data_IF_562543298448
#
_entry.id   IF_562543298448
#
_cell.length_a   1.000
_cell.length_b   1.000
_cell.length_c   1.000
_cell.angle_alpha   90.00
_cell.angle_beta   90.00
_cell.angle_gamma   90.00
#
_symmetry.space_group_name_H-M   'P 1'
#
loop_
_entity.id
_entity.type
_entity.pdbx_description
1 polymer ?
#
# COMPACT_ATOMS: atom_id res chain seq x y z
N UNK A 1 9.10 -34.22 17.66
CA UNK A 1 8.63 -34.24 19.00
C UNK A 1 8.40 -35.48 19.90
N UNK A 2 8.64 -35.48 21.16
CA UNK A 2 8.53 -36.87 21.52
C UNK A 2 7.16 -36.52 22.88
N UNK A 3 6.32 -37.45 22.07
CA UNK A 3 4.94 -37.64 22.31
C UNK A 3 4.95 -37.24 23.80
N UNK A 4 4.43 -36.71 24.82
CA UNK A 4 4.35 -36.76 26.12
C UNK A 4 3.89 -37.71 26.68
N UNK A 5 3.81 -38.71 27.73
CA UNK A 5 3.64 -39.58 28.58
C UNK A 5 2.41 -39.44 28.84
N UNK A 6 1.10 -39.92 28.26
CA UNK A 6 -0.21 -39.84 28.67
C UNK A 6 -0.72 -41.09 29.51
N UNK A 7 -1.24 -40.39 30.72
CA UNK A 7 -0.90 -41.81 32.14
C UNK A 7 -2.85 -41.89 32.02
N UNK A 8 -3.32 -41.65 31.18
CA UNK A 8 -4.68 -42.26 30.79
C UNK A 8 -4.25 -43.47 29.79
N UNK A 9 -4.99 -44.94 30.48
CA UNK A 9 -5.16 -46.19 29.91
C UNK A 9 -5.31 -46.14 28.50
N UNK A 10 -5.19 -46.90 27.35
CA UNK A 10 -6.25 -46.74 26.32
C UNK A 10 -6.07 -44.80 25.32
N UNK A 11 -5.02 -44.54 25.35
CA UNK A 11 -5.71 -43.12 24.60
C UNK A 11 -5.11 -43.34 23.45
N UNK A 12 -5.79 -43.03 22.36
CA UNK A 12 -5.73 -43.37 20.47
C UNK A 12 -6.03 -41.71 20.56
N UNK A 13 -5.28 -41.30 19.19
CA UNK A 13 -6.17 -40.46 18.66
C UNK A 13 -6.80 -40.86 17.18
N UNK A 14 -8.30 -40.47 17.25
CA UNK A 14 -9.03 -41.12 16.69
C UNK A 14 -8.70 -40.50 14.95
N UNK A 15 -8.54 -41.46 13.61
CA UNK A 15 -8.42 -40.97 12.51
C UNK A 15 -9.32 -39.91 11.81
N UNK A 16 -10.54 -39.52 12.16
CA UNK A 16 -11.39 -38.66 12.02
C UNK A 16 -11.00 -36.96 12.44
N UNK A 17 -10.69 -37.39 13.57
CA UNK A 17 -9.21 -36.18 14.24
C UNK A 17 -8.07 -35.67 13.49
N UNK A 18 -7.45 -36.87 13.04
CA UNK A 18 -6.40 -36.75 11.90
C UNK A 18 -6.66 -36.06 10.37
N UNK A 19 -7.83 -36.62 10.28
CA UNK A 19 -8.59 -35.75 8.61
C UNK A 19 -8.65 -34.31 8.99
N UNK A 20 -9.00 -34.34 10.44
CA UNK A 20 -9.77 -32.69 10.36
C UNK A 20 -9.02 -31.15 10.29
N UNK A 21 -7.99 -32.04 11.05
CA UNK A 21 -6.66 -31.10 11.11
C UNK A 21 -5.65 -31.56 9.80
N UNK A 22 -5.46 -32.34 8.82
CA UNK A 22 -5.27 -32.31 7.52
C UNK A 22 -6.05 -31.24 6.33
N UNK A 23 -7.44 -30.67 6.74
CA UNK A 23 -7.70 -30.59 5.50
C UNK A 23 -7.63 -28.89 5.78
N UNK A 24 -6.76 -28.67 5.94
CA UNK A 24 -6.30 -27.36 6.50
C UNK A 24 -4.51 -26.87 6.84
N UNK A 25 -3.46 -28.19 6.17
CA UNK A 25 -2.51 -28.62 6.55
C UNK A 25 -1.34 -26.81 5.90
N UNK A 26 -0.49 -26.75 6.63
CA UNK A 26 0.32 -25.43 6.15
C UNK A 26 1.55 -26.05 5.88
N UNK A 27 1.66 -25.67 4.57
CA UNK A 27 3.24 -26.06 3.84
C UNK A 27 4.41 -25.48 3.60
N UNK A 28 3.91 -24.37 4.16
CA UNK A 28 5.73 -23.65 4.48
C UNK A 28 5.35 -22.54 3.42
N UNK A 29 4.38 -22.26 2.37
CA UNK A 29 4.92 -21.30 1.55
C UNK A 29 4.75 -19.66 2.22
N UNK A 30 5.32 -18.86 0.97
CA UNK A 30 5.50 -17.65 1.38
C UNK A 30 3.76 -17.00 1.64
N UNK A 31 2.89 -17.31 0.78
CA UNK A 31 1.66 -16.17 0.73
C UNK A 31 1.06 -16.70 2.19
N UNK A 32 1.38 -18.05 2.87
CA UNK A 32 0.35 -18.54 3.77
C UNK A 32 0.86 -17.69 5.13
N UNK A 33 -0.14 -17.61 5.50
CA UNK A 33 -0.01 -16.90 7.20
C UNK A 33 -0.24 -17.93 8.32
N UNK A 34 1.03 -17.88 9.12
CA UNK A 34 1.28 -18.93 9.76
C UNK A 34 0.36 -18.65 11.15
N UNK A 35 -0.17 -17.26 11.59
CA UNK A 35 -0.86 -16.69 12.52
C UNK A 35 -2.16 -17.31 12.01
N UNK A 36 -2.50 -17.34 11.31
CA UNK A 36 -3.88 -17.72 10.99
C UNK A 36 -3.76 -19.55 10.78
N UNK A 37 -2.93 -19.83 10.57
CA UNK A 37 -2.93 -21.69 10.66
C UNK A 37 -3.07 -21.86 12.06
N UNK A 38 -2.11 -21.23 12.76
CA UNK A 38 -2.30 -21.70 14.85
C UNK A 38 -3.42 -21.37 15.35
N UNK A 39 -4.08 -20.38 14.67
CA UNK A 39 -5.57 -19.45 15.62
C UNK A 39 -6.89 -21.03 14.44
N UNK A 40 -6.55 -21.59 13.56
CA UNK A 40 -7.55 -22.25 13.21
C UNK A 40 -7.23 -23.34 13.49
N UNK A 41 -5.54 -23.70 13.82
CA UNK A 41 -5.62 -25.38 14.68
C UNK A 41 -6.15 -25.30 16.33
N UNK A 42 -5.61 -23.74 16.75
CA UNK A 42 -6.59 -23.90 18.48
C UNK A 42 -7.96 -23.74 18.56
N UNK A 43 -8.96 -23.19 17.03
CA UNK A 43 -10.07 -23.73 17.48
C UNK A 43 -10.84 -24.77 17.13
N UNK A 44 -9.90 -26.39 16.38
CA UNK A 44 -10.26 -27.34 16.10
C UNK A 44 -9.94 -27.93 17.80
N UNK A 45 -8.63 -27.71 18.14
CA UNK A 45 -8.03 -28.41 18.91
C UNK A 45 -8.69 -28.14 20.51
N UNK A 46 -9.51 -26.39 20.77
CA UNK A 46 -10.28 -26.36 21.90
C UNK A 46 -11.67 -26.89 21.84
N UNK A 47 -12.24 -27.73 20.68
CA UNK A 47 -13.42 -28.72 21.27
C UNK A 47 -12.86 -30.09 21.50
N UNK A 48 -11.96 -30.47 21.20
CA UNK A 48 -11.38 -31.72 22.34
C UNK A 48 -11.34 -31.75 23.67
N UNK A 49 -12.08 -32.53 24.11
CA UNK A 49 -11.98 -33.14 25.72
C UNK A 49 -11.45 -34.17 26.02
N UNK A 50 -10.55 -34.98 26.75
CA UNK A 50 -10.35 -36.26 26.79
C UNK A 50 -10.57 -35.96 28.10
N UNK A 51 -10.85 -37.04 28.81
CA UNK A 51 -10.79 -37.42 30.43
C UNK A 51 -8.88 -38.02 30.60
N UNK A 52 -8.59 -36.81 31.70
CA UNK A 52 -7.16 -37.19 32.25
C UNK A 52 -6.63 -36.79 31.17
N UNK A 53 -6.13 -36.25 29.93
CA UNK A 53 -5.43 -35.46 28.80
C UNK A 53 -5.11 -34.31 28.86
N UNK A 54 -4.08 -33.25 29.19
CA UNK A 54 -4.10 -32.35 29.20
C UNK A 54 -4.27 -31.70 27.46
N UNK A 55 -5.05 -30.88 27.28
CA UNK A 55 -5.03 -29.92 25.72
C UNK A 55 -4.04 -29.66 25.17
N UNK A 56 -2.84 -29.27 25.80
CA UNK A 56 -1.31 -28.96 25.37
C UNK A 56 -0.73 -30.48 25.25
N UNK A 57 -1.30 -31.35 25.60
CA UNK A 57 -0.80 -32.96 25.00
C UNK A 57 -1.57 -33.27 23.50
N UNK A 58 -2.72 -32.89 23.90
CA UNK A 58 -3.54 -33.18 22.26
C UNK A 58 -3.14 -32.38 21.65
N UNK A 59 -2.79 -31.35 21.66
CA UNK A 59 -1.99 -30.36 20.57
C UNK A 59 -1.11 -30.81 20.04
N UNK A 60 0.54 -31.02 20.91
CA UNK A 60 1.01 -31.26 20.56
C UNK A 60 1.24 -32.42 19.74
N UNK A 61 0.22 -33.39 19.69
CA UNK A 61 0.14 -35.36 19.16
C UNK A 61 -0.64 -34.72 17.97
N UNK A 62 -1.34 -33.77 17.63
CA UNK A 62 -2.17 -33.30 16.56
C UNK A 62 -1.35 -32.52 15.42
N UNK A 63 -0.39 -31.43 16.01
CA UNK A 63 -0.08 -30.56 15.30
C UNK A 63 1.00 -31.55 13.92
N UNK A 64 1.99 -32.27 14.06
CA UNK A 64 2.37 -32.77 12.94
C UNK A 64 1.72 -32.62 11.86
N UNK A 65 0.45 -33.69 11.90
CA UNK A 65 -0.78 -33.86 11.38
C UNK A 65 -1.07 -32.89 10.34
N UNK A 66 -1.37 -31.58 10.85
CA UNK A 66 -1.50 -30.06 10.48
C UNK A 66 -0.64 -29.40 9.07
N UNK A 67 0.69 -30.00 9.49
CA UNK A 67 1.57 -29.20 8.74
C UNK A 67 2.03 -30.12 7.56
N UNK A 68 2.56 -30.37 6.15
CA UNK A 68 3.06 -30.88 5.35
C UNK A 68 4.00 -29.98 4.60
N UNK A 69 4.87 -30.64 3.75
CA UNK A 69 6.05 -29.85 2.66
C UNK A 69 7.12 -29.10 3.78
N UNK A 70 7.35 -27.74 3.34
CA UNK A 70 8.64 -26.99 3.81
C UNK A 70 8.96 -27.41 5.69
N UNK A 71 7.11 -26.94 6.27
CA UNK A 71 6.25 -27.12 7.40
C UNK A 71 6.94 -28.37 8.27
N UNK A 72 6.64 -29.26 7.62
CA UNK A 72 6.99 -30.96 8.04
C UNK A 72 8.67 -31.22 8.28
N UNK A 73 9.06 -30.57 7.06
CA UNK A 73 10.29 -31.04 7.92
C UNK A 73 11.17 -30.06 8.47
N UNK A 74 10.87 -28.44 8.33
CA UNK A 74 11.20 -27.54 9.66
C UNK A 74 10.58 -28.91 11.09
N UNK A 75 9.95 -29.30 11.01
CA UNK A 75 9.61 -29.93 12.13
C UNK A 75 10.34 -31.14 13.01
N UNK A 76 10.63 -32.12 11.64
CA UNK A 76 11.22 -33.10 11.93
C UNK A 76 13.01 -32.97 12.33
N UNK A 77 13.23 -31.46 11.58
CA UNK A 77 14.78 -30.86 12.23
C UNK A 77 14.47 -30.92 13.47
N UNK A 78 13.69 -30.22 14.23
CA UNK A 78 13.60 -29.95 15.59
C UNK A 78 14.42 -31.01 16.68
N UNK A 79 15.05 -30.79 17.51
CA UNK A 79 15.74 -31.42 18.53
C UNK A 79 14.64 -32.19 19.16
N UNK A 80 14.59 -33.62 19.45
CA UNK A 80 13.70 -34.44 20.39
C UNK A 80 14.25 -34.01 21.64
N UNK A 81 13.66 -32.94 22.48
CA UNK A 81 13.55 -32.29 23.47
C UNK A 81 12.00 -33.08 24.43
N UNK A 82 12.49 -33.25 25.65
CA UNK A 82 11.87 -34.09 26.67
C UNK A 82 10.86 -33.13 27.37
N UNK A 83 10.67 -31.54 26.85
CA UNK A 83 9.56 -30.93 27.69
C UNK A 83 9.15 -29.47 26.47
N UNK A 84 8.59 -30.23 25.12
CA UNK A 84 7.89 -28.74 24.85
C UNK A 84 6.62 -28.33 25.44
N UNK A 85 6.59 -27.44 26.23
CA UNK A 85 5.11 -26.57 25.58
C UNK A 85 4.64 -26.67 24.80
N UNK A 86 3.40 -26.25 24.14
CA UNK A 86 2.54 -26.01 23.06
C UNK A 86 2.97 -24.16 22.92
N UNK A 87 3.26 -23.72 23.63
CA UNK A 87 3.63 -22.30 23.30
C UNK A 87 4.99 -22.13 22.87
N UNK A 88 5.99 -22.51 23.29
CA UNK A 88 7.40 -22.42 22.82
C UNK A 88 7.62 -23.42 21.85
N UNK A 89 6.47 -24.46 20.82
CA UNK A 89 6.32 -24.35 19.54
C UNK A 89 6.42 -23.78 18.85
N UNK A 90 5.19 -23.48 19.14
CA UNK A 90 3.82 -22.02 18.48
C UNK A 90 5.13 -20.60 18.62
N UNK A 91 5.72 -20.69 19.51
CA UNK A 91 6.83 -19.06 19.31
C UNK A 91 7.76 -19.47 18.59
N UNK A 92 8.62 -20.77 18.02
CA UNK A 92 9.45 -21.48 17.45
C UNK A 92 8.68 -21.58 15.61
N UNK A 93 7.52 -22.14 15.98
CA UNK A 93 7.27 -22.31 14.56
C UNK A 93 6.65 -20.53 13.81
N UNK A 94 6.02 -19.94 14.99
CA UNK A 94 5.92 -18.44 14.74
C UNK A 94 7.16 -17.95 13.48
N UNK A 95 8.62 -18.18 14.80
CA UNK A 95 9.90 -17.49 14.05
C UNK A 95 10.73 -17.80 13.11
N UNK A 96 10.04 -19.36 12.90
CA UNK A 96 10.85 -19.94 11.20
C UNK A 96 10.00 -19.84 10.66
N UNK A 97 8.50 -19.35 10.00
CA UNK A 97 7.84 -18.64 8.85
C UNK A 97 7.56 -17.77 8.67
N UNK A 98 7.37 -17.08 10.40
CA UNK A 98 7.17 -15.38 10.27
C UNK A 98 8.44 -14.42 10.88
N UNK A 99 9.64 -14.91 10.67
CA UNK A 99 10.36 -14.06 11.11
C UNK A 99 10.09 -12.63 11.75
N UNK A 100 10.86 -12.78 13.23
CA UNK A 100 10.85 -11.45 13.47
C UNK A 100 11.36 -10.30 11.96
N UNK A 101 12.48 -10.58 11.64
CA UNK A 101 12.88 -9.85 10.39
C UNK A 101 12.05 -9.38 9.23
N UNK A 102 10.82 -10.17 8.98
CA UNK A 102 9.94 -10.24 8.33
C UNK A 102 8.88 -8.88 8.97
N UNK A 103 9.03 -8.73 9.69
CA UNK A 103 8.04 -7.72 10.48
C UNK A 103 9.25 -6.42 10.56
N UNK A 104 10.19 -7.07 10.45
CA UNK A 104 11.63 -5.44 11.23
C UNK A 104 11.29 -4.67 10.34
N UNK A 105 10.99 -4.92 8.58
CA UNK A 105 10.86 -4.21 7.94
C UNK A 105 9.65 -2.64 7.54
N UNK A 106 8.40 -3.17 8.06
CA UNK A 106 7.49 -3.02 8.19
C UNK A 106 7.54 -1.66 9.39
N UNK A 107 8.28 -2.46 10.25
CA UNK A 107 8.49 -1.54 11.74
C UNK A 107 9.67 -0.37 11.46
N UNK A 108 10.70 -1.15 10.96
CA UNK A 108 11.83 0.27 10.66
C UNK A 108 11.01 1.37 9.39
N UNK A 109 10.19 1.29 8.72
CA UNK A 109 9.73 1.77 7.95
C UNK A 109 8.66 3.08 8.59
N UNK A 110 8.24 2.43 9.46
CA UNK A 110 7.16 3.35 10.27
C UNK A 110 8.05 4.51 11.03
N UNK A 111 9.22 3.86 11.73
CA UNK A 111 9.59 4.61 12.79
C UNK A 111 10.84 5.32 11.94
N UNK A 112 11.14 5.02 10.54
CA UNK A 112 12.07 5.88 9.85
C UNK A 112 11.26 6.57 8.61
N UNK A 113 9.94 6.43 9.13
CA UNK A 113 9.02 7.39 7.76
C UNK A 113 8.98 8.76 7.39
N UNK A 114 9.37 8.93 6.23
CA UNK A 114 9.86 10.01 5.89
C UNK A 114 8.21 10.78 4.39
N UNK A 115 7.92 11.56 4.69
CA UNK A 115 7.55 12.08 3.22
C UNK A 115 8.39 12.51 2.20
N UNK A 116 8.01 12.01 0.76
CA UNK A 116 9.10 12.15 0.02
C UNK A 116 8.76 13.89 -0.70
N UNK A 117 9.83 14.36 -1.39
CA UNK A 117 10.14 15.52 -1.74
C UNK A 117 8.43 15.30 -2.52
N UNK A 118 8.51 14.80 -3.64
CA UNK A 118 7.59 14.46 -4.52
C UNK A 118 5.84 14.01 -4.47
N UNK A 119 5.80 13.66 -2.96
CA UNK A 119 4.66 12.81 -2.75
C UNK A 119 3.84 13.70 -1.99
N UNK A 120 2.57 14.06 -2.42
CA UNK A 120 1.44 14.68 -1.88
C UNK A 120 1.09 14.48 -0.33
N UNK A 121 0.77 15.28 0.50
CA UNK A 121 0.24 14.82 2.25
C UNK A 121 -0.87 12.98 1.97
N UNK A 122 -1.60 13.33 0.79
CA UNK A 122 -2.32 12.40 0.77
C UNK A 122 -2.20 10.73 0.36
N UNK A 123 -0.79 11.26 -0.47
CA UNK A 123 -0.12 9.80 -0.42
C UNK A 123 1.06 9.34 0.47
N UNK A 124 1.04 10.08 1.19
CA UNK A 124 1.90 9.66 2.45
C UNK A 124 1.11 9.21 3.44
N UNK A 125 -0.20 9.60 3.58
CA UNK A 125 -0.95 9.81 4.75
C UNK A 125 -1.59 7.99 4.26
N UNK A 126 -1.59 7.49 3.22
CA UNK A 126 -2.18 6.39 2.66
C UNK A 126 -1.01 5.43 2.52
N UNK A 127 0.30 5.19 2.56
CA UNK A 127 1.28 4.90 2.58
C UNK A 127 1.30 4.40 3.87
N UNK A 128 1.52 5.18 4.77
CA UNK A 128 1.51 5.29 6.11
C UNK A 128 0.42 4.31 6.63
N UNK A 129 -0.84 4.82 6.41
CA UNK A 129 -2.03 3.73 6.69
C UNK A 129 -1.52 1.95 6.26
N UNK A 130 -1.31 1.99 5.23
CA UNK A 130 -0.91 0.68 4.08
C UNK A 130 0.05 -0.11 5.17
N UNK A 131 1.16 0.54 5.86
CA UNK A 131 2.19 0.57 6.51
C UNK A 131 1.76 0.11 8.58
N UNK A 132 0.52 0.30 8.52
CA UNK A 132 0.16 0.27 10.12
C UNK A 132 -1.03 -1.18 9.76
N UNK A 133 -1.24 -1.32 8.62
CA UNK A 133 -2.27 -1.96 7.71
C UNK A 133 -1.44 -3.60 7.61
N UNK A 134 -0.43 -3.84 7.29
CA UNK A 134 0.67 -4.73 7.25
C UNK A 134 1.53 -5.51 8.59
N UNK A 135 1.39 -4.67 9.41
CA UNK A 135 1.77 -5.07 11.29
C UNK A 135 0.77 -4.60 12.52
N UNK A 136 -0.57 -5.30 12.24
CA UNK A 136 -2.10 -5.07 13.09
C UNK A 136 -1.30 -5.37 14.77
N UNK A 137 -0.06 -6.26 14.56
CA UNK A 137 0.08 -6.70 16.47
C UNK A 137 1.12 -6.33 16.45
N UNK A 138 1.38 -4.93 16.10
CA UNK A 138 3.17 -4.09 16.90
C UNK A 138 2.83 -3.06 17.83
N UNK A 139 1.36 -3.48 17.85
CA UNK A 139 1.21 -2.40 19.42
C UNK A 139 1.45 -1.14 20.10
N UNK A 140 1.77 -0.49 18.50
CA UNK A 140 2.02 1.20 18.46
C UNK A 140 0.38 1.99 19.03
N UNK A 141 0.93 2.82 20.07
CA UNK A 141 -0.38 3.67 20.11
C UNK A 141 -0.90 4.88 19.47
N UNK A 142 -1.95 5.22 19.16
CA UNK A 142 -2.59 6.51 18.87
C UNK A 142 -1.95 7.37 18.55
N UNK A 143 -0.90 7.78 19.76
CA UNK A 143 0.07 8.90 20.20
C UNK A 143 1.02 8.70 20.10
N UNK A 144 1.41 7.43 19.48
CA UNK A 144 3.16 7.36 18.41
C UNK A 144 2.64 8.08 17.63
N UNK A 145 1.70 6.85 16.73
CA UNK A 145 1.33 7.02 15.39
C UNK A 145 1.55 8.19 15.08
N UNK A 146 0.67 9.11 15.52
CA UNK A 146 0.22 10.32 15.64
C UNK A 146 1.76 11.20 15.10
N UNK A 147 2.39 11.41 16.41
CA UNK A 147 3.57 11.96 16.51
C UNK A 147 4.60 11.52 15.39
N UNK A 148 5.05 10.02 15.51
CA UNK A 148 5.59 9.47 14.13
C UNK A 148 5.10 10.39 12.72
N UNK A 149 4.25 10.59 12.64
CA UNK A 149 3.24 10.92 10.88
C UNK A 149 3.58 12.18 11.08
N UNK A 150 3.37 12.86 12.00
CA UNK A 150 3.46 14.76 11.88
C UNK A 150 5.02 14.87 11.59
N UNK A 151 5.87 14.16 12.96
CA UNK A 151 7.23 14.38 12.48
C UNK A 151 8.05 13.88 11.13
N UNK A 152 7.58 13.08 10.30
CA UNK A 152 7.82 12.49 9.63
C UNK A 152 7.61 13.38 7.47
N UNK A 153 6.71 14.50 8.39
CA UNK A 153 5.79 15.21 6.93
C UNK A 153 6.67 16.34 6.88
N UNK A 154 6.73 16.54 5.35
CA UNK A 154 7.68 17.83 4.85
C UNK A 154 7.00 19.52 5.72
N UNK A 155 7.41 20.29 6.28
CA UNK A 155 7.25 21.75 6.74
C UNK A 155 5.84 22.01 6.48
N UNK A 156 5.73 22.43 5.26
CA UNK A 156 4.65 22.71 4.51
C UNK A 156 3.72 22.31 5.09
N UNK A 157 3.50 20.51 4.93
CA UNK A 157 2.58 19.89 5.34
C UNK A 157 2.10 19.67 6.97
N UNK A 158 3.37 19.70 7.90
CA UNK A 158 2.92 20.20 9.27
C UNK A 158 2.09 21.51 9.44
N UNK A 159 2.74 22.75 9.23
CA UNK A 159 2.43 23.60 9.17
C UNK A 159 1.26 24.22 8.46
N UNK A 160 0.64 23.42 7.90
CA UNK A 160 -0.80 23.25 7.40
C UNK A 160 -1.83 22.14 7.80
N UNK A 161 -1.27 21.56 8.78
CA UNK A 161 -1.47 20.96 9.85
C UNK A 161 -1.82 21.66 11.15
N UNK A 162 -0.83 22.34 11.73
CA UNK A 162 -0.96 23.36 12.62
C UNK A 162 -1.84 24.43 12.96
N UNK A 163 -2.03 24.97 11.58
CA UNK A 163 -2.62 26.00 10.87
C UNK A 163 -4.41 25.55 10.81
N UNK A 164 -4.50 24.10 10.63
CA UNK A 164 -5.68 23.33 10.64
C UNK A 164 -6.41 23.15 12.10
N UNK A 165 -4.92 22.88 12.98
CA UNK A 165 -5.52 22.55 14.37
C UNK A 165 -5.68 24.06 15.01
N UNK A 166 -5.34 24.93 14.01
CA UNK A 166 -5.63 26.64 15.45
C UNK A 166 -4.63 26.58 16.44
N UNK A 167 -3.38 26.04 16.24
CA UNK A 167 -2.24 25.47 17.21
C UNK A 167 -1.31 24.60 16.90
N UNK A 168 -0.77 24.03 18.06
CA UNK A 168 0.33 23.05 17.88
C UNK A 168 -0.70 21.61 17.71
N UNK A 169 -0.78 20.87 16.38
CA UNK A 169 -1.40 19.88 16.08
C UNK A 169 -0.98 18.90 16.91
N UNK A 170 -0.07 18.10 17.51
CA UNK A 170 0.24 17.44 18.48
C UNK A 170 -0.45 17.66 19.97
N UNK A 171 -0.68 19.03 20.57
CA UNK A 171 -1.51 18.98 21.25
C UNK A 171 -3.01 18.77 21.37
N UNK A 172 -3.45 18.85 20.35
CA UNK A 172 -5.17 18.16 20.51
C UNK A 172 -5.09 17.01 20.52
N UNK A 173 -6.77 16.31 20.77
CA UNK A 173 -6.94 15.17 21.64
C UNK A 173 -6.84 13.58 19.89
N UNK A 174 -6.24 12.92 20.47
CA UNK A 174 -6.20 12.24 19.23
C UNK A 174 -7.28 11.95 18.29
N UNK A 175 -8.25 11.69 18.45
CA UNK A 175 -9.84 12.14 17.60
C UNK A 175 -9.54 13.02 16.47
N UNK A 176 -9.24 14.30 17.31
CA UNK A 176 -9.22 15.15 17.02
C UNK A 176 -8.05 15.70 15.09
N UNK A 177 -6.93 15.16 15.90
CA UNK A 177 -5.76 14.71 14.92
C UNK A 177 -6.70 14.18 13.36
N UNK A 178 -6.95 12.79 14.04
CA UNK A 178 -7.39 11.93 13.30
C UNK A 178 -8.09 13.12 11.85
N UNK A 179 -9.14 13.29 12.56
CA UNK A 179 -10.30 14.13 12.14
C UNK A 179 -9.77 15.35 11.33
N UNK A 180 -8.59 16.22 11.60
CA UNK A 180 -8.14 16.68 10.54
C UNK A 180 -6.96 16.42 9.52
N UNK A 181 -6.02 15.45 9.79
CA UNK A 181 -5.68 14.85 8.81
C UNK A 181 -6.41 14.07 7.60
N UNK A 182 -7.67 13.26 8.19
CA UNK A 182 -8.94 13.20 7.21
C UNK A 182 -9.35 14.06 6.35
N UNK A 183 -9.78 15.48 6.92
CA UNK A 183 -9.99 16.23 6.25
C UNK A 183 -9.14 16.94 5.21
N UNK A 184 -7.58 16.90 5.54
CA UNK A 184 -6.42 17.40 4.72
C UNK A 184 -6.15 16.51 3.70
N UNK A 185 -6.23 14.99 3.76
CA UNK A 185 -6.48 14.19 3.06
C UNK A 185 -7.20 14.18 1.72
N UNK A 186 -8.47 13.88 2.10
CA UNK A 186 -9.78 14.52 1.36
C UNK A 186 -9.82 15.84 0.38
N UNK A 187 -8.90 16.92 0.38
CA UNK A 187 -8.80 17.51 -0.29
C UNK A 187 -8.30 17.50 -2.28
N UNK A 188 -7.91 16.09 -2.09
CA UNK A 188 -7.48 15.71 -3.87
C UNK A 188 -9.08 15.91 -4.66
N UNK A 189 -10.34 16.24 -4.04
CA UNK A 189 -11.11 16.30 -5.11
C UNK A 189 -12.07 17.71 -5.19
N UNK A 190 -11.31 18.87 -4.63
CA UNK A 190 -11.86 20.07 -4.55
C UNK A 190 -11.03 20.98 -5.15
N UNK A 191 -10.13 21.00 -5.78
CA UNK A 191 -9.36 21.86 -6.31
C UNK A 191 -9.23 21.86 -8.05
N UNK A 192 -10.00 20.93 -8.48
CA UNK A 192 -10.65 20.33 -10.30
C UNK A 192 -11.65 21.59 -10.08
N UNK A 193 -12.01 22.81 -9.82
CA UNK A 193 -13.77 23.10 -9.75
C UNK A 193 -12.64 24.72 -10.36
N UNK A 194 -12.54 25.06 -11.35
CA UNK A 194 -12.16 26.90 -11.60
C UNK A 194 -13.09 27.23 -10.85
N UNK A 195 -12.61 28.13 -9.81
CA UNK A 195 -13.57 28.70 -8.97
C UNK A 195 -13.34 30.15 -10.13
N UNK A 196 -14.41 30.54 -10.67
CA UNK A 196 -14.72 31.74 -11.41
C UNK A 196 -15.27 32.51 -9.77
N UNK A 197 -14.23 33.02 -9.75
CA UNK A 197 -14.12 34.11 -8.76
C UNK A 197 -15.03 35.17 -9.07
N UNK A 198 -16.12 35.08 -8.11
CA UNK A 198 -17.37 36.38 -8.17
C UNK A 198 -16.20 37.37 -7.22
N UNK A 199 -15.99 38.59 -7.78
CA UNK A 199 -15.13 39.66 -7.29
C UNK A 199 -16.54 40.34 -7.63
N UNK A 200 -16.93 40.67 -5.73
CA UNK A 200 -17.70 41.65 -5.81
C UNK A 200 -17.15 42.67 -5.16
N UNK A 201 -17.02 43.69 -6.33
CA UNK A 201 -16.60 45.11 -6.68
C UNK A 201 -17.24 46.02 -6.05
N UNK A 202 -17.51 45.87 -4.80
CA UNK A 202 -17.87 47.48 -4.16
C UNK A 202 -16.36 48.58 -4.17
N UNK A 203 -16.64 49.47 -5.03
CA UNK A 203 -16.20 50.95 -5.59
C UNK A 203 -15.44 51.69 -4.34
N UNK A 204 -13.65 51.62 -5.39
CA UNK A 204 -13.23 52.41 -5.19
C UNK A 204 -12.21 52.60 -5.73
N UNK A 205 -11.94 53.86 -6.36
CA UNK A 205 -11.37 54.43 -7.50
C UNK A 205 -9.53 54.54 -7.29
N UNK A 206 -8.82 53.97 -7.83
CA UNK A 206 -7.82 54.41 -8.44
C UNK A 206 -6.78 53.82 -10.01
N UNK A 207 -6.86 54.42 -10.72
CA UNK A 207 -5.96 53.89 -12.25
C UNK A 207 -5.41 52.91 -12.41
N UNK A 208 -5.80 51.98 -14.11
CA UNK A 208 -5.50 51.58 -14.43
C UNK A 208 -4.48 52.19 -15.55
N UNK A 209 -3.31 51.27 -15.36
CA UNK A 209 -2.14 51.88 -15.92
C UNK A 209 -2.53 51.76 -17.46
N UNK A 210 -1.64 52.73 -19.20
CA UNK A 210 -2.31 52.36 -19.99
C UNK A 210 -1.60 51.01 -20.80
N UNK A 211 -0.50 50.29 -20.44
CA UNK A 211 0.04 48.86 -20.58
C UNK A 211 -0.97 47.61 -21.26
N UNK A 212 -2.63 47.85 -20.53
CA UNK A 212 -3.15 46.61 -20.73
C UNK A 212 -3.93 46.96 -22.10
N UNK A 213 -3.70 48.31 -22.23
CA UNK A 213 -5.42 48.97 -23.51
C UNK A 213 -4.18 48.31 -25.11
N UNK A 214 -2.54 48.82 -24.79
CA UNK A 214 -1.83 48.24 -26.07
C UNK A 214 -1.80 47.08 -26.37
N UNK A 215 -1.60 45.79 -25.47
CA UNK A 215 -1.46 44.36 -25.08
C UNK A 215 -2.66 43.67 -25.92
N UNK A 216 -3.69 44.55 -25.48
CA UNK A 216 -5.33 44.15 -25.76
C UNK A 216 -5.38 44.57 -27.67
N UNK A 217 -4.93 45.03 -28.12
CA UNK A 217 -4.95 46.06 -29.43
C UNK A 217 -3.67 45.33 -30.58
N UNK A 218 -2.55 45.39 -29.89
CA UNK A 218 -2.03 43.91 -30.39
C UNK A 218 -1.97 42.50 -30.72
N UNK A 219 -2.42 41.98 -29.93
CA UNK A 219 -3.20 40.68 -29.81
C UNK A 219 -4.62 40.60 -30.91
N UNK A 220 -5.32 41.54 -30.99
CA UNK A 220 -6.00 41.94 -32.38
C UNK A 220 -5.49 41.99 -33.44
N UNK A 221 -4.27 42.71 -33.77
CA UNK A 221 -3.43 42.35 -34.92
C UNK A 221 -2.83 41.16 -35.30
N UNK A 222 -2.44 40.30 -34.40
CA UNK A 222 -1.89 39.32 -34.84
C UNK A 222 -2.78 38.22 -35.46
N UNK A 223 -4.38 38.31 -34.41
CA UNK A 223 -4.83 37.38 -35.00
C UNK A 223 -5.81 37.54 -36.67
N UNK A 224 -6.04 38.69 -36.86
CA UNK A 224 -6.68 39.36 -37.97
C UNK A 224 -5.31 38.86 -39.73
N UNK A 225 -3.76 38.84 -39.20
CA UNK A 225 -2.62 38.59 -40.23
C UNK A 225 -2.92 37.27 -40.72
N UNK A 226 -3.92 36.27 -39.30
CA UNK A 226 -3.48 34.65 -39.88
C UNK A 226 -4.55 34.45 -40.50
N UNK A 227 -5.97 34.96 -41.20
CA UNK A 227 -6.95 34.66 -42.25
C UNK A 227 -6.78 34.82 -43.10
N UNK A 228 -5.51 35.80 -43.96
CA UNK A 228 -5.62 36.13 -45.40
C UNK A 228 -4.42 35.14 -45.30
N UNK A 229 -3.57 33.80 -45.47
CA UNK A 229 -3.49 33.05 -45.98
C UNK A 229 -3.65 31.56 -46.54
N UNK A 230 -4.90 31.44 -46.25
CA UNK A 230 -5.47 30.38 -46.93
C UNK A 230 -6.52 30.26 -47.85
N UNK A 231 -5.77 30.69 -49.41
CA UNK A 231 -6.98 30.42 -50.50
C UNK A 231 -5.23 29.96 -51.83
N UNK A 232 -5.75 28.70 -51.86
CA UNK A 232 -5.33 28.22 -53.43
C UNK A 232 -6.69 28.49 -54.58
N UNK A 233 -7.02 28.44 -55.60
CA UNK A 233 -6.39 27.67 -57.13
C UNK A 233 -5.95 28.70 -58.08
N UNK A 234 -5.53 27.62 -58.77
CA UNK A 234 -5.29 27.47 -60.52
C UNK A 234 -4.64 27.13 -60.97
N UNK A 235 -5.71 25.97 -62.32
CA UNK A 235 -4.72 24.76 -63.35
C UNK A 235 -5.26 26.00 -64.34
N UNK A 236 -4.07 24.97 -65.51
CA UNK A 236 -3.73 25.68 -66.77
C UNK A 236 -3.32 24.63 -67.58
N UNK A 237 -4.12 23.74 -68.27
CA UNK A 237 -4.16 22.97 -69.41
C UNK A 237 -2.82 22.18 -70.13
N UNK A 238 -2.77 21.14 -70.81
CA UNK A 238 -2.17 20.69 -71.72
C UNK A 238 -1.87 20.93 -72.90
N UNK A 239 -0.84 20.55 -73.92
CA UNK A 239 -0.96 20.44 -75.07
C UNK A 239 0.53 19.16 -75.44
N UNK A 240 -0.04 18.52 -76.28
CA UNK A 240 0.63 17.24 -77.26
C UNK A 240 1.62 17.90 -78.10
N UNK A 241 2.65 17.55 -78.96
CA UNK A 241 3.00 16.52 -78.95
C UNK A 241 4.29 16.87 -80.19
N UNK A 242 5.29 16.05 -80.18
CA UNK A 242 6.34 15.87 -81.28
C UNK A 242 7.81 14.82 -80.68
N UNK A 243 7.65 13.47 -81.50
CA UNK A 243 8.77 13.07 -81.84
C UNK A 243 10.39 13.60 -82.46
N UNK A 244 11.35 13.14 -82.14
CA UNK A 244 12.39 12.61 -82.69
C UNK A 244 13.47 11.50 -82.20
N UNK A 245 13.16 10.40 -83.09
CA UNK A 245 14.04 9.12 -83.21
C UNK A 245 15.57 9.78 -83.58
N UNK A 246 16.32 9.62 -82.95
CA UNK A 246 17.80 9.12 -83.44
C UNK A 246 19.02 8.57 -82.65
N UNK A 247 19.62 7.59 -82.69
CA UNK A 247 19.84 6.85 -83.65
C UNK A 247 21.43 6.43 -83.53
N UNK A 248 22.68 5.58 -83.22
CA UNK A 248 23.40 5.53 -83.44
C UNK A 248 24.65 5.29 -82.79
N UNK A 249 24.99 4.01 -82.50
CA UNK A 249 26.23 3.54 -82.90
C UNK A 249 27.70 3.87 -82.24
N UNK A 250 28.49 2.96 -81.60
CA UNK A 250 29.93 2.74 -81.45
C UNK A 250 30.53 3.63 -80.86
N UNK A 251 32.12 3.78 -80.29
CA UNK A 251 33.01 2.68 -79.91
C UNK A 251 33.63 2.97 -79.01
N UNK A 252 34.83 2.21 -78.26
CA UNK A 252 35.79 1.44 -78.42
C UNK A 252 36.01 0.58 -76.84
#
# INVERSE_FOLDING_TARGET
>A
IVIPAITADNFELKHGLVTLVQNKQFFGYDKEDPHAHIRYFNNITSTLKFPNVPNTSIKLMLFPFSLEGTAQIWLEKEPPRSNFTWDYLVSKFINQFFPPSKTTNPRNEITNFQQCFDESFSEACDRFKDLLRACPHLGFSELHQLDTFYNALNSKDQDSLNSAAGGIFLDKMPRECIAIIESKSKLRYSCNKPVVAKVSMNTSTSGISPDVAKLKDMVKAILLDKKSQNQAPATVKAVEESCVTCGGANSY
#
